data_IF_512019053620
#
_entry.id   IF_512019053620
#
_cell.length_a   1.000
_cell.length_b   1.000
_cell.length_c   1.000
_cell.angle_alpha   90.00
_cell.angle_beta   90.00
_cell.angle_gamma   90.00
#
_symmetry.space_group_name_H-M   'P 1'
#
loop_
_entity.id
_entity.type
_entity.pdbx_description
1 polymer ?
2 non-polymer ?
3 water ?
#
# COMPACT_ATOMS: atom_id res chain seq x y z
N UNK A 3 -15.02 -16.00 10.53
CA UNK A 3 -15.44 -16.88 11.67
C UNK A 3 -14.22 -17.20 12.52
N UNK A 4 -14.42 -17.96 13.58
CA UNK A 4 -13.33 -18.33 14.46
C UNK A 4 -12.22 -19.01 13.68
N UNK A 5 -12.58 -20.00 12.86
CA UNK A 5 -11.63 -20.74 12.05
C UNK A 5 -10.86 -19.81 11.11
N UNK A 6 -11.56 -18.86 10.51
CA UNK A 6 -10.91 -17.92 9.59
C UNK A 6 -9.89 -17.07 10.34
N UNK A 7 -10.27 -16.56 11.50
CA UNK A 7 -9.36 -15.76 12.31
C UNK A 7 -8.08 -16.54 12.58
N UNK A 8 -8.24 -17.78 13.01
CA UNK A 8 -7.11 -18.66 13.31
C UNK A 8 -6.26 -18.92 12.07
N UNK A 9 -6.93 -19.19 10.95
CA UNK A 9 -6.23 -19.45 9.70
C UNK A 9 -5.40 -18.26 9.25
N UNK A 10 -6.01 -17.07 9.29
CA UNK A 10 -5.30 -15.86 8.89
C UNK A 10 -4.15 -15.54 9.83
N UNK A 11 -4.36 -15.70 11.13
CA UNK A 11 -3.29 -15.41 12.08
C UNK A 11 -2.14 -16.40 11.89
N UNK A 12 -2.46 -17.66 11.66
CA UNK A 12 -1.44 -18.68 11.47
C UNK A 12 -0.62 -18.37 10.23
N UNK A 13 -1.28 -17.83 9.21
CA UNK A 13 -0.62 -17.47 7.96
C UNK A 13 0.30 -16.28 8.21
N UNK A 14 -0.19 -15.33 9.01
CA UNK A 14 0.60 -14.14 9.34
C UNK A 14 1.88 -14.56 10.07
N UNK A 15 1.75 -15.54 10.98
CA UNK A 15 2.90 -16.02 11.71
C UNK A 15 3.90 -16.73 10.79
N UNK A 16 3.37 -17.44 9.79
CA UNK A 16 4.23 -18.15 8.85
C UNK A 16 5.03 -17.14 8.03
N UNK A 17 4.35 -16.11 7.54
CA UNK A 17 4.99 -15.08 6.74
C UNK A 17 6.06 -14.35 7.56
N UNK A 18 5.72 -13.97 8.78
CA UNK A 18 6.66 -13.27 9.64
C UNK A 18 7.83 -14.19 9.97
N UNK A 19 7.53 -15.48 10.09
CA UNK A 19 8.56 -16.46 10.40
C UNK A 19 9.65 -16.53 9.35
N UNK A 20 9.27 -16.35 8.09
CA UNK A 20 10.24 -16.39 7.00
C UNK A 20 11.22 -15.21 7.10
N UNK A 21 10.79 -14.16 7.79
CA UNK A 21 11.61 -12.95 7.95
C UNK A 21 12.27 -12.85 9.32
N UNK A 22 12.07 -13.85 10.18
CA UNK A 22 12.65 -13.81 11.50
C UNK A 22 11.95 -12.80 12.40
N UNK A 23 10.71 -12.47 12.06
CA UNK A 23 9.92 -11.51 12.83
C UNK A 23 8.84 -12.24 13.62
N UNK A 24 8.63 -11.83 14.87
CA UNK A 24 7.62 -12.46 15.71
C UNK A 24 6.40 -11.56 15.84
N UNK A 25 5.22 -12.16 15.70
CA UNK A 25 3.96 -11.43 15.79
C UNK A 25 3.57 -11.16 17.24
N UNK A 26 2.93 -10.01 17.47
CA UNK A 26 2.45 -9.64 18.80
C UNK A 26 0.98 -10.01 18.82
N UNK A 27 0.69 -11.22 19.27
CA UNK A 27 -0.68 -11.71 19.32
C UNK A 27 -1.68 -10.76 19.98
N UNK A 28 -1.28 -10.13 21.08
CA UNK A 28 -2.15 -9.22 21.80
C UNK A 28 -2.53 -7.98 20.99
N UNK A 29 -1.69 -7.61 20.02
CA UNK A 29 -1.95 -6.45 19.19
C UNK A 29 -2.65 -6.83 17.89
N UNK A 30 -2.64 -8.12 17.55
CA UNK A 30 -3.24 -8.56 16.30
C UNK A 30 -4.56 -9.32 16.40
N UNK A 31 -4.64 -10.29 17.31
CA UNK A 31 -5.85 -11.08 17.43
C UNK A 31 -7.13 -10.26 17.62
N UNK A 32 -7.12 -9.28 18.54
CA UNK A 32 -8.31 -8.46 18.76
C UNK A 32 -8.77 -7.76 17.49
N UNK A 33 -7.80 -7.36 16.67
CA UNK A 33 -8.09 -6.68 15.41
C UNK A 33 -8.73 -7.65 14.42
N UNK A 34 -8.14 -8.83 14.27
CA UNK A 34 -8.67 -9.83 13.34
C UNK A 34 -10.07 -10.28 13.78
N UNK A 35 -10.26 -10.43 15.09
CA UNK A 35 -11.54 -10.84 15.63
C UNK A 35 -12.60 -9.78 15.32
N UNK A 36 -12.24 -8.52 15.53
CA UNK A 36 -13.14 -7.41 15.27
C UNK A 36 -13.61 -7.40 13.81
N UNK A 37 -12.70 -7.76 12.90
CA UNK A 37 -13.03 -7.79 11.47
C UNK A 37 -13.09 -9.21 10.90
N UNK A 38 -13.48 -10.18 11.73
CA UNK A 38 -13.54 -11.56 11.29
C UNK A 38 -14.46 -11.81 10.08
N UNK A 39 -15.51 -11.02 9.94
CA UNK A 39 -16.45 -11.18 8.84
C UNK A 39 -15.83 -10.95 7.46
N UNK A 40 -14.68 -10.29 7.42
CA UNK A 40 -14.03 -10.00 6.15
C UNK A 40 -12.99 -11.03 5.75
N UNK A 41 -12.68 -11.95 6.66
CA UNK A 41 -11.65 -12.96 6.42
C UNK A 41 -12.02 -14.21 5.62
N UNK A 42 -13.24 -14.24 5.08
CA UNK A 42 -13.64 -15.40 4.29
C UNK A 42 -13.00 -15.33 2.91
N UNK A 43 -12.48 -16.47 2.44
CA UNK A 43 -11.83 -16.51 1.14
C UNK A 43 -12.82 -16.10 0.05
N UNK A 44 -12.34 -15.33 -0.92
CA UNK A 44 -13.19 -14.87 -2.00
C UNK A 44 -13.75 -13.51 -1.67
N UNK A 45 -13.47 -12.53 -2.54
CA UNK A 45 -13.95 -11.19 -2.31
C UNK A 45 -13.07 -10.45 -1.33
N UNK A 46 -12.13 -11.16 -0.72
CA UNK A 46 -11.21 -10.57 0.25
C UNK A 46 -9.79 -10.46 -0.30
N UNK A 47 -9.10 -9.38 0.07
CA UNK A 47 -7.72 -9.16 -0.33
C UNK A 47 -6.90 -9.03 0.95
N UNK A 48 -5.89 -9.87 1.09
CA UNK A 48 -5.01 -9.87 2.24
C UNK A 48 -3.58 -9.96 1.73
N UNK A 49 -2.73 -9.04 2.19
CA UNK A 49 -1.34 -8.99 1.75
C UNK A 49 -0.40 -8.87 2.94
N UNK A 50 0.66 -9.68 2.93
CA UNK A 50 1.68 -9.64 3.96
C UNK A 50 2.93 -9.10 3.25
N UNK A 51 3.44 -7.96 3.70
CA UNK A 51 4.57 -7.34 3.02
C UNK A 51 5.88 -7.21 3.79
N UNK A 52 6.97 -7.50 3.08
CA UNK A 52 8.32 -7.40 3.62
C UNK A 52 9.02 -6.21 2.97
N UNK A 53 10.15 -5.80 3.54
CA UNK A 53 10.92 -4.69 2.99
C UNK A 53 12.40 -4.94 3.19
N UNK A 54 13.22 -4.14 2.51
CA UNK A 54 14.67 -4.27 2.56
C UNK A 54 15.29 -3.21 3.47
N UNK A 55 16.63 -3.21 3.51
CA UNK A 55 17.36 -2.25 4.31
C UNK A 55 16.93 -2.07 5.75
N UNK A 56 16.81 -0.81 6.17
CA UNK A 56 16.44 -0.50 7.55
C UNK A 56 14.97 -0.73 7.86
N UNK A 57 14.22 -1.23 6.89
CA UNK A 57 12.80 -1.49 7.11
C UNK A 57 12.51 -2.99 7.15
N UNK A 58 13.55 -3.81 7.15
CA UNK A 58 13.38 -5.25 7.11
C UNK A 58 12.93 -6.00 8.36
N UNK A 59 12.92 -5.34 9.51
CA UNK A 59 12.54 -6.01 10.76
C UNK A 59 11.04 -5.95 11.02
N UNK A 60 10.27 -5.58 10.01
CA UNK A 60 8.83 -5.50 10.18
C UNK A 60 8.07 -6.17 9.06
N UNK A 61 6.89 -6.69 9.38
CA UNK A 61 6.05 -7.33 8.37
C UNK A 61 4.73 -6.56 8.43
N UNK A 62 4.33 -5.96 7.31
CA UNK A 62 3.07 -5.24 7.29
C UNK A 62 1.97 -6.17 6.80
N UNK A 63 0.74 -5.84 7.16
CA UNK A 63 -0.41 -6.61 6.69
C UNK A 63 -1.49 -5.64 6.29
N UNK A 64 -2.27 -6.03 5.28
CA UNK A 64 -3.36 -5.20 4.82
C UNK A 64 -4.52 -6.14 4.56
N UNK A 65 -5.69 -5.78 5.06
CA UNK A 65 -6.90 -6.59 4.93
C UNK A 65 -8.05 -5.72 4.44
N UNK A 66 -8.66 -6.12 3.33
CA UNK A 66 -9.77 -5.36 2.77
C UNK A 66 -11.02 -5.47 3.65
N UNK A 67 -11.81 -4.39 3.67
CA UNK A 67 -13.03 -4.32 4.47
C UNK A 67 -14.10 -3.67 3.61
N UNK A 68 -15.22 -4.36 3.38
CA UNK A 68 -16.28 -3.75 2.56
C UNK A 68 -16.86 -2.50 3.23
N UNK A 69 -17.33 -1.56 2.43
CA UNK A 69 -17.90 -0.32 2.96
C UNK A 69 -19.14 -0.59 3.80
N UNK A 70 -19.81 -1.71 3.53
CA UNK A 70 -21.00 -2.07 4.29
C UNK A 70 -20.70 -2.30 5.76
N UNK A 71 -19.44 -2.63 6.06
CA UNK A 71 -19.05 -2.87 7.44
C UNK A 71 -18.86 -1.56 8.19
N UNK A 72 -18.83 -0.46 7.44
CA UNK A 72 -18.68 0.86 8.02
C UNK A 72 -17.24 1.32 8.18
N UNK A 73 -17.09 2.63 8.40
CA UNK A 73 -15.79 3.27 8.59
C UNK A 73 -14.94 2.44 9.55
N UNK A 74 -13.87 1.80 9.05
CA UNK A 74 -13.05 0.99 9.96
C UNK A 74 -12.25 1.77 11.00
N UNK A 75 -11.93 3.04 10.73
CA UNK A 75 -11.20 3.82 11.72
C UNK A 75 -12.15 4.13 12.87
N UNK A 76 -13.39 4.46 12.55
CA UNK A 76 -14.37 4.76 13.58
C UNK A 76 -14.51 3.52 14.46
N UNK A 77 -14.49 2.35 13.83
CA UNK A 77 -14.62 1.09 14.53
C UNK A 77 -13.50 0.85 15.52
N UNK A 78 -12.24 0.98 15.08
CA UNK A 78 -11.14 0.74 16.00
C UNK A 78 -11.10 1.76 17.15
N UNK A 79 -11.48 3.00 16.88
CA UNK A 79 -11.47 4.00 17.95
C UNK A 79 -12.61 3.72 18.94
N UNK A 80 -13.81 3.48 18.44
CA UNK A 80 -14.94 3.21 19.33
C UNK A 80 -14.73 1.96 20.18
N UNK A 81 -14.09 0.94 19.61
CA UNK A 81 -13.87 -0.31 20.33
C UNK A 81 -12.66 -0.26 21.26
N UNK A 82 -11.94 0.86 21.24
CA UNK A 82 -10.79 0.99 22.10
C UNK A 82 -9.54 0.26 21.64
N UNK A 83 -9.44 0.04 20.32
CA UNK A 83 -8.27 -0.65 19.76
C UNK A 83 -7.20 0.33 19.30
N UNK A 84 -7.58 1.60 19.15
CA UNK A 84 -6.65 2.64 18.71
C UNK A 84 -7.12 3.99 19.22
N UNK A 85 -6.18 4.86 19.64
CA UNK A 85 -6.52 6.18 20.16
C UNK A 85 -6.56 7.26 19.08
N UNK A 86 -7.57 8.13 19.15
CA UNK A 86 -7.66 9.22 18.19
C UNK A 86 -6.39 10.06 18.36
N UNK A 87 -5.88 10.59 17.25
CA UNK A 87 -4.64 11.37 17.28
C UNK A 87 -4.79 12.84 17.66
N UNK A 88 -5.99 13.38 17.49
CA UNK A 88 -6.24 14.78 17.80
C UNK A 88 -5.78 15.68 16.65
N UNK A 89 -5.45 15.04 15.53
CA UNK A 89 -5.00 15.72 14.32
C UNK A 89 -5.99 15.51 13.18
N UNK A 90 -5.88 16.31 12.11
CA UNK A 90 -6.79 16.19 10.96
C UNK A 90 -6.90 14.79 10.37
N UNK A 91 -5.84 13.99 10.47
CA UNK A 91 -5.88 12.64 9.93
C UNK A 91 -7.04 11.84 10.51
N UNK A 92 -7.48 12.21 11.73
CA UNK A 92 -8.60 11.52 12.37
C UNK A 92 -9.88 11.64 11.55
N UNK A 93 -10.01 12.74 10.82
CA UNK A 93 -11.22 12.99 10.03
C UNK A 93 -11.11 12.70 8.54
N UNK A 94 -9.91 12.42 8.06
CA UNK A 94 -9.71 12.19 6.64
C UNK A 94 -10.46 11.03 6.00
N UNK A 95 -10.43 9.84 6.61
CA UNK A 95 -11.15 8.73 5.99
C UNK A 95 -12.65 9.07 5.90
N UNK A 96 -13.20 9.59 6.98
CA UNK A 96 -14.62 9.95 6.99
C UNK A 96 -14.92 11.05 5.98
N UNK A 97 -14.04 12.06 5.91
CA UNK A 97 -14.23 13.16 4.97
C UNK A 97 -14.11 12.68 3.53
N UNK A 98 -13.29 11.67 3.29
CA UNK A 98 -13.11 11.16 1.95
C UNK A 98 -14.39 10.47 1.49
N UNK A 99 -15.00 9.69 2.36
CA UNK A 99 -16.23 9.00 2.00
C UNK A 99 -17.36 10.02 1.85
N UNK A 100 -17.27 11.11 2.59
CA UNK A 100 -18.28 12.17 2.53
C UNK A 100 -18.24 12.90 1.19
N UNK A 101 -17.04 13.25 0.75
CA UNK A 101 -16.88 13.99 -0.51
C UNK A 101 -16.75 13.17 -1.80
N UNK A 102 -16.30 11.92 -1.70
CA UNK A 102 -16.12 11.09 -2.89
C UNK A 102 -16.71 9.69 -2.76
N UNK A 103 -16.99 9.05 -3.92
CA UNK A 103 -17.55 7.69 -3.88
C UNK A 103 -16.44 6.72 -3.49
N UNK A 104 -16.58 6.09 -2.33
CA UNK A 104 -15.60 5.11 -1.87
C UNK A 104 -16.22 3.73 -2.06
N UNK A 105 -15.52 2.88 -2.80
CA UNK A 105 -16.00 1.54 -3.11
C UNK A 105 -15.57 0.42 -2.16
N UNK A 106 -14.55 0.67 -1.35
CA UNK A 106 -14.05 -0.33 -0.42
C UNK A 106 -13.05 0.34 0.52
N UNK A 107 -12.81 -0.29 1.66
CA UNK A 107 -11.84 0.20 2.64
C UNK A 107 -10.83 -0.91 2.82
N UNK A 108 -9.86 -0.66 3.68
CA UNK A 108 -8.85 -1.64 4.03
C UNK A 108 -8.20 -1.16 5.32
N UNK A 109 -7.81 -2.10 6.16
CA UNK A 109 -7.12 -1.76 7.40
C UNK A 109 -5.72 -2.31 7.20
N UNK A 110 -4.76 -1.72 7.90
CA UNK A 110 -3.37 -2.10 7.73
C UNK A 110 -2.59 -1.88 9.02
N UNK A 111 -1.62 -2.75 9.26
CA UNK A 111 -0.81 -2.62 10.45
C UNK A 111 0.52 -3.35 10.32
N UNK A 112 1.25 -3.40 11.43
CA UNK A 112 2.54 -4.08 11.50
C UNK A 112 2.35 -5.23 12.49
N UNK A 113 2.95 -6.38 12.21
CA UNK A 113 2.78 -7.52 13.10
C UNK A 113 3.33 -7.30 14.50
N UNK A 114 4.30 -6.40 14.65
CA UNK A 114 4.86 -6.13 15.98
C UNK A 114 4.31 -4.85 16.59
N UNK A 115 3.66 -4.01 15.80
CA UNK A 115 3.13 -2.77 16.31
C UNK A 115 1.63 -2.58 16.29
N UNK A 116 0.93 -3.43 15.53
CA UNK A 116 -0.52 -3.34 15.47
C UNK A 116 -1.06 -2.40 14.39
N UNK A 117 -2.35 -2.11 14.49
CA UNK A 117 -3.04 -1.22 13.55
C UNK A 117 -2.40 0.16 13.42
N UNK A 118 -2.34 0.68 12.19
CA UNK A 118 -1.78 2.01 11.99
C UNK A 118 -2.21 2.72 10.71
N UNK A 119 -2.98 2.04 9.86
CA UNK A 119 -3.36 2.64 8.59
C UNK A 119 -4.69 2.18 8.02
N UNK A 120 -5.31 3.03 7.21
CA UNK A 120 -6.55 2.68 6.52
C UNK A 120 -6.39 3.09 5.06
N UNK A 121 -7.19 2.50 4.19
CA UNK A 121 -7.19 2.80 2.77
C UNK A 121 -8.61 3.10 2.35
N UNK A 122 -8.74 3.97 1.36
CA UNK A 122 -10.04 4.30 0.78
C UNK A 122 -9.89 4.07 -0.72
N UNK A 123 -10.68 3.13 -1.26
CA UNK A 123 -10.63 2.82 -2.69
C UNK A 123 -11.74 3.57 -3.43
N UNK A 124 -11.48 3.91 -4.68
CA UNK A 124 -12.46 4.61 -5.50
C UNK A 124 -12.80 3.74 -6.70
N UNK A 125 -13.98 3.92 -7.29
CA UNK A 125 -14.40 3.13 -8.45
C UNK A 125 -13.43 3.35 -9.61
N UNK A 126 -13.00 2.27 -10.23
CA UNK A 126 -12.06 2.35 -11.34
C UNK A 126 -12.53 3.23 -12.50
N UNK A 127 -13.84 3.28 -12.72
CA UNK A 127 -14.39 4.09 -13.81
C UNK A 127 -14.81 5.49 -13.37
N UNK A 128 -14.60 5.81 -12.10
CA UNK A 128 -14.97 7.12 -11.57
C UNK A 128 -13.97 7.51 -10.49
N UNK A 129 -12.71 7.63 -10.89
CA UNK A 129 -11.66 8.01 -9.95
C UNK A 129 -11.52 9.52 -9.85
N UNK A 130 -11.18 10.01 -8.65
CA UNK A 130 -11.02 11.45 -8.45
C UNK A 130 -9.66 11.94 -8.96
N UNK A 131 -9.58 13.23 -9.26
CA UNK A 131 -8.34 13.81 -9.71
C UNK A 131 -7.76 14.59 -8.55
N UNK A 132 -6.62 15.22 -8.75
CA UNK A 132 -5.98 16.00 -7.70
C UNK A 132 -6.88 17.14 -7.21
N UNK A 133 -7.63 17.73 -8.14
CA UNK A 133 -8.53 18.83 -7.80
C UNK A 133 -9.60 18.39 -6.79
N UNK A 134 -10.26 17.28 -7.08
CA UNK A 134 -11.30 16.77 -6.19
C UNK A 134 -10.74 16.41 -4.81
N UNK A 135 -9.55 15.81 -4.79
CA UNK A 135 -8.92 15.42 -3.53
C UNK A 135 -8.45 16.60 -2.70
N UNK A 136 -7.87 17.61 -3.36
CA UNK A 136 -7.38 18.79 -2.66
C UNK A 136 -8.48 19.61 -2.01
N UNK A 137 -9.74 19.33 -2.37
CA UNK A 137 -10.87 20.06 -1.82
C UNK A 137 -11.33 19.51 -0.47
N UNK A 138 -11.00 18.26 -0.19
CA UNK A 138 -11.39 17.62 1.07
C UNK A 138 -10.74 18.41 2.21
N UNK A 139 -11.56 18.97 3.12
CA UNK A 139 -11.10 19.77 4.26
C UNK A 139 -9.91 19.27 5.07
N UNK A 140 -9.90 17.97 5.37
CA UNK A 140 -8.83 17.40 6.18
C UNK A 140 -7.63 16.87 5.41
N UNK A 141 -7.65 17.03 4.08
CA UNK A 141 -6.53 16.56 3.26
C UNK A 141 -5.34 17.49 3.50
N UNK A 142 -4.12 16.95 3.47
CA UNK A 142 -2.97 17.83 3.69
C UNK A 142 -2.95 18.91 2.61
N UNK A 143 -2.66 20.16 3.00
CA UNK A 143 -2.61 21.24 2.02
C UNK A 143 -1.60 20.93 0.92
N UNK A 144 -0.60 20.09 1.26
CA UNK A 144 0.44 19.70 0.31
C UNK A 144 -0.10 19.09 -0.97
N UNK A 145 -1.27 18.46 -0.91
CA UNK A 145 -1.86 17.86 -2.10
C UNK A 145 -2.17 18.95 -3.13
N UNK A 146 -2.89 19.99 -2.69
CA UNK A 146 -3.23 21.09 -3.58
C UNK A 146 -1.98 21.85 -4.02
N UNK A 147 -1.03 22.00 -3.10
CA UNK A 147 0.20 22.74 -3.38
C UNK A 147 1.18 22.05 -4.34
N UNK A 148 0.92 20.77 -4.62
CA UNK A 148 1.77 20.01 -5.55
C UNK A 148 0.99 19.67 -6.81
N UNK A 149 -0.19 20.27 -6.94
CA UNK A 149 -1.07 20.03 -8.07
C UNK A 149 -0.43 20.33 -9.42
N UNK A 150 0.24 21.47 -9.53
CA UNK A 150 0.88 21.83 -10.79
C UNK A 150 1.92 20.80 -11.16
N UNK A 151 2.70 20.37 -10.17
CA UNK A 151 3.74 19.36 -10.39
C UNK A 151 3.12 18.04 -10.85
N UNK A 152 2.07 17.59 -10.17
CA UNK A 152 1.41 16.35 -10.54
C UNK A 152 0.93 16.40 -11.99
N UNK A 153 0.28 17.49 -12.36
CA UNK A 153 -0.22 17.67 -13.72
C UNK A 153 0.90 17.59 -14.74
N UNK A 154 2.03 18.23 -14.44
CA UNK A 154 3.19 18.24 -15.34
C UNK A 154 3.71 16.84 -15.67
N UNK A 155 3.53 15.89 -14.76
CA UNK A 155 4.02 14.53 -15.00
C UNK A 155 2.93 13.51 -15.28
N UNK A 156 1.73 13.99 -15.60
CA UNK A 156 0.65 13.09 -15.91
C UNK A 156 0.09 12.29 -14.75
N UNK A 157 0.34 12.74 -13.52
CA UNK A 157 -0.18 12.06 -12.35
C UNK A 157 -1.55 12.72 -12.13
N UNK A 158 -2.58 12.05 -12.62
CA UNK A 158 -3.94 12.58 -12.56
C UNK A 158 -4.94 11.77 -11.76
N UNK A 159 -5.37 10.63 -12.30
CA UNK A 159 -6.35 9.79 -11.62
C UNK A 159 -5.77 9.00 -10.44
N UNK A 160 -6.52 8.98 -9.34
CA UNK A 160 -6.13 8.29 -8.13
C UNK A 160 -7.08 7.12 -7.86
N UNK A 161 -6.52 5.91 -7.80
CA UNK A 161 -7.29 4.69 -7.56
C UNK A 161 -7.66 4.46 -6.09
N UNK A 162 -6.80 4.94 -5.20
CA UNK A 162 -7.05 4.82 -3.77
C UNK A 162 -6.08 5.69 -2.99
N UNK A 163 -6.37 5.89 -1.72
CA UNK A 163 -5.50 6.67 -0.85
C UNK A 163 -5.30 5.86 0.42
N UNK A 164 -4.25 6.20 1.15
CA UNK A 164 -4.02 5.54 2.42
C UNK A 164 -3.65 6.62 3.42
N UNK A 165 -4.04 6.36 4.67
CA UNK A 165 -3.80 7.29 5.78
C UNK A 165 -3.05 6.56 6.89
N UNK A 166 -1.91 7.11 7.26
CA UNK A 166 -1.06 6.56 8.31
C UNK A 166 -1.30 7.41 9.56
N UNK A 167 -1.98 6.83 10.55
CA UNK A 167 -2.32 7.55 11.77
C UNK A 167 -1.15 7.80 12.71
N UNK A 168 -0.13 6.96 12.67
CA UNK A 168 1.03 7.13 13.54
C UNK A 168 2.01 8.16 12.98
N UNK A 169 2.24 8.11 11.67
CA UNK A 169 3.16 9.04 11.03
C UNK A 169 2.47 10.30 10.51
N UNK A 170 1.14 10.29 10.50
CA UNK A 170 0.36 11.42 10.00
C UNK A 170 0.80 11.74 8.57
N UNK A 171 0.66 10.75 7.70
CA UNK A 171 1.03 10.86 6.30
C UNK A 171 -0.06 10.27 5.43
N UNK A 172 -0.08 10.71 4.18
CA UNK A 172 -1.05 10.24 3.20
C UNK A 172 -0.37 9.81 1.90
N UNK A 173 -0.83 8.71 1.33
CA UNK A 173 -0.31 8.22 0.06
C UNK A 173 -1.42 8.36 -0.98
N UNK A 174 -1.06 8.82 -2.17
CA UNK A 174 -2.02 8.95 -3.27
C UNK A 174 -1.59 7.92 -4.31
N UNK A 175 -2.43 6.93 -4.58
CA UNK A 175 -2.08 5.89 -5.54
C UNK A 175 -2.59 6.20 -6.94
N UNK A 176 -1.71 6.78 -7.76
CA UNK A 176 -2.06 7.15 -9.13
C UNK A 176 -2.18 5.93 -10.04
N UNK A 177 -3.17 5.98 -10.93
CA UNK A 177 -3.43 4.88 -11.85
C UNK A 177 -3.60 5.40 -13.28
N UNK A 178 -3.92 4.48 -14.19
CA UNK A 178 -4.06 4.80 -15.61
C UNK A 178 -2.86 5.62 -16.05
N UNK A 179 -1.67 5.15 -15.64
CA UNK A 179 -0.41 5.81 -15.96
C UNK A 179 -0.05 5.74 -17.43
N UNK A 180 0.26 6.89 -18.01
CA UNK A 180 0.63 6.98 -19.42
C UNK A 180 2.03 6.40 -19.61
N UNK A 181 2.32 5.91 -20.80
CA UNK A 181 3.64 5.35 -21.07
C UNK A 181 4.68 6.46 -20.89
N UNK A 182 4.33 7.67 -21.30
CA UNK A 182 5.23 8.82 -21.18
C UNK A 182 5.66 9.03 -19.73
N UNK A 183 4.69 8.99 -18.83
CA UNK A 183 4.94 9.19 -17.41
C UNK A 183 5.98 8.22 -16.86
N UNK A 184 5.95 6.98 -17.33
CA UNK A 184 6.87 5.97 -16.84
C UNK A 184 8.16 5.84 -17.63
N UNK A 185 8.31 6.63 -18.70
CA UNK A 185 9.53 6.60 -19.49
C UNK A 185 10.65 7.17 -18.63
N UNK A 186 11.88 6.72 -18.89
CA UNK A 186 13.03 7.16 -18.10
C UNK A 186 13.19 8.67 -17.95
N UNK A 187 13.05 9.41 -19.05
CA UNK A 187 13.21 10.85 -19.03
C UNK A 187 12.25 11.50 -18.03
N UNK A 188 10.98 11.08 -18.07
CA UNK A 188 9.98 11.61 -17.17
C UNK A 188 10.28 11.26 -15.71
N UNK A 189 10.58 10.00 -15.45
CA UNK A 189 10.88 9.57 -14.09
C UNK A 189 12.06 10.35 -13.50
N UNK A 190 13.13 10.51 -14.29
CA UNK A 190 14.30 11.23 -13.81
C UNK A 190 13.97 12.70 -13.51
N UNK A 191 13.20 13.34 -14.38
CA UNK A 191 12.85 14.74 -14.17
C UNK A 191 12.02 14.89 -12.90
N UNK A 192 11.08 13.96 -12.69
CA UNK A 192 10.23 13.98 -11.52
C UNK A 192 11.03 13.83 -10.22
N UNK A 193 11.88 12.81 -10.16
CA UNK A 193 12.69 12.58 -8.99
C UNK A 193 13.60 13.79 -8.72
N UNK A 194 14.03 14.44 -9.81
CA UNK A 194 14.89 15.62 -9.70
C UNK A 194 14.16 16.76 -9.01
N UNK A 195 12.95 17.04 -9.48
CA UNK A 195 12.16 18.14 -8.92
C UNK A 195 11.75 17.89 -7.47
N UNK A 196 11.61 16.62 -7.11
CA UNK A 196 11.23 16.25 -5.74
C UNK A 196 12.45 16.05 -4.84
N UNK A 197 13.64 16.13 -5.42
CA UNK A 197 14.85 15.94 -4.66
C UNK A 197 14.97 14.57 -4.04
N UNK A 198 14.63 13.53 -4.80
CA UNK A 198 14.70 12.17 -4.32
C UNK A 198 15.83 11.38 -4.98
N UNK A 199 16.15 10.23 -4.40
CA UNK A 199 17.22 9.35 -4.89
C UNK A 199 17.06 9.04 -6.38
N UNK A 200 18.13 9.22 -7.14
CA UNK A 200 18.13 8.97 -8.58
C UNK A 200 18.27 7.47 -8.88
N UNK A 201 17.28 6.88 -9.54
CA UNK A 201 17.36 5.44 -9.85
C UNK A 201 18.29 5.16 -11.01
N UNK A 202 18.90 3.97 -11.01
CA UNK A 202 19.81 3.58 -12.08
C UNK A 202 19.06 2.82 -13.17
N UNK A 203 19.80 2.18 -14.07
CA UNK A 203 19.20 1.43 -15.17
C UNK A 203 18.20 0.36 -14.71
N UNK A 204 18.60 -0.46 -13.74
CA UNK A 204 17.72 -1.50 -13.22
C UNK A 204 16.47 -0.88 -12.62
N UNK A 205 16.65 0.18 -11.84
CA UNK A 205 15.52 0.84 -11.21
C UNK A 205 14.55 1.43 -12.22
N UNK A 206 15.08 2.09 -13.24
CA UNK A 206 14.24 2.70 -14.28
C UNK A 206 13.48 1.64 -15.07
N UNK A 207 14.11 0.49 -15.31
CA UNK A 207 13.45 -0.59 -16.04
C UNK A 207 12.25 -1.06 -15.22
N UNK A 208 12.43 -1.10 -13.89
CA UNK A 208 11.37 -1.50 -12.99
C UNK A 208 10.24 -0.46 -13.01
N UNK A 209 10.62 0.82 -12.99
CA UNK A 209 9.62 1.89 -13.01
C UNK A 209 8.75 1.84 -14.27
N UNK A 210 9.37 1.53 -15.40
CA UNK A 210 8.66 1.45 -16.67
C UNK A 210 7.57 0.36 -16.68
N UNK A 211 7.78 -0.66 -15.85
CA UNK A 211 6.87 -1.79 -15.74
C UNK A 211 5.74 -1.57 -14.72
N UNK A 212 5.83 -0.48 -13.97
CA UNK A 212 4.85 -0.18 -12.92
C UNK A 212 3.39 -0.04 -13.34
N UNK A 213 2.50 -0.42 -12.44
CA UNK A 213 1.07 -0.30 -12.69
C UNK A 213 0.48 0.76 -11.76
N UNK A 214 1.25 1.18 -10.76
CA UNK A 214 0.82 2.19 -9.80
C UNK A 214 2.03 3.00 -9.32
N UNK A 215 1.80 4.28 -9.02
CA UNK A 215 2.84 5.17 -8.53
C UNK A 215 2.23 5.97 -7.40
N UNK A 216 2.91 6.06 -6.26
CA UNK A 216 2.37 6.81 -5.14
C UNK A 216 3.31 7.65 -4.30
N UNK A 217 3.04 8.96 -4.23
CA UNK A 217 3.88 9.87 -3.43
C UNK A 217 3.29 9.86 -2.01
N UNK A 218 4.12 10.23 -1.04
CA UNK A 218 3.67 10.32 0.35
C UNK A 218 3.74 11.80 0.72
N UNK A 219 2.69 12.31 1.33
CA UNK A 219 2.62 13.71 1.74
C UNK A 219 2.29 13.82 3.23
N UNK A 220 2.50 15.00 3.81
CA UNK A 220 2.22 15.22 5.23
C UNK A 220 1.57 16.60 5.45
N UNK A 221 1.12 16.85 6.67
CA UNK A 221 0.45 18.10 7.03
C UNK A 221 1.36 19.25 7.49
N UNK A 222 2.61 18.95 7.78
CA UNK A 222 3.55 19.97 8.26
C UNK A 222 4.17 20.82 7.18
N UNK A 223 4.51 20.20 6.05
CA UNK A 223 5.13 20.93 4.95
C UNK A 223 4.50 20.54 3.62
N UNK A 224 4.82 21.28 2.57
CA UNK A 224 4.28 20.98 1.27
C UNK A 224 5.23 20.10 0.47
N UNK A 225 6.28 19.61 1.12
CA UNK A 225 7.26 18.77 0.44
C UNK A 225 6.90 17.29 0.49
N UNK A 226 6.95 16.64 -0.68
CA UNK A 226 6.64 15.21 -0.77
C UNK A 226 7.76 14.43 -0.07
N UNK A 227 7.35 13.52 0.82
CA UNK A 227 8.29 12.72 1.62
C UNK A 227 9.05 11.65 0.87
N UNK A 228 8.35 10.95 -0.03
CA UNK A 228 8.95 9.87 -0.81
C UNK A 228 8.04 9.50 -1.97
N UNK A 229 8.55 8.68 -2.90
CA UNK A 229 7.77 8.25 -4.06
C UNK A 229 7.99 6.75 -4.29
N UNK A 230 6.91 6.01 -4.51
CA UNK A 230 7.01 4.57 -4.72
C UNK A 230 6.40 4.11 -6.04
N UNK A 231 7.10 3.21 -6.73
CA UNK A 231 6.64 2.62 -7.99
C UNK A 231 6.32 1.16 -7.68
N UNK A 232 5.14 0.71 -8.08
CA UNK A 232 4.71 -0.66 -7.80
C UNK A 232 4.51 -1.51 -9.05
N UNK A 233 4.96 -2.76 -8.97
CA UNK A 233 4.87 -3.73 -10.07
C UNK A 233 4.16 -5.01 -9.59
N UNK A 234 3.13 -5.44 -10.31
CA UNK A 234 2.40 -6.65 -9.94
C UNK A 234 2.82 -7.79 -10.87
N UNK A 235 3.06 -8.98 -10.32
CA UNK A 235 3.53 -10.10 -11.14
C UNK A 235 3.47 -11.48 -10.44
N UNK A 236 3.67 -12.54 -11.23
CA UNK A 236 3.71 -13.89 -10.69
C UNK A 236 5.17 -14.35 -10.67
N UNK A 237 6.04 -13.52 -11.26
CA UNK A 237 7.47 -13.80 -11.32
C UNK A 237 8.12 -13.49 -9.96
N UNK A 238 8.72 -14.49 -9.30
CA UNK A 238 9.36 -14.32 -8.00
C UNK A 238 10.79 -13.75 -8.02
N UNK A 239 11.26 -13.31 -9.18
CA UNK A 239 12.63 -12.82 -9.29
C UNK A 239 12.81 -11.34 -9.63
N UNK A 240 11.75 -10.55 -9.47
CA UNK A 240 11.80 -9.13 -9.85
C UNK A 240 12.36 -8.05 -8.92
N UNK A 241 12.78 -8.38 -7.71
CA UNK A 241 13.27 -7.29 -6.86
C UNK A 241 14.33 -6.50 -7.62
N UNK A 242 14.12 -5.19 -7.79
CA UNK A 242 15.06 -4.33 -8.52
C UNK A 242 16.30 -3.94 -7.72
N UNK A 243 16.98 -4.95 -7.21
CA UNK A 243 18.18 -4.73 -6.41
C UNK A 243 19.35 -5.53 -6.98
N UNK A 244 20.55 -4.99 -6.81
CA UNK A 244 21.76 -5.67 -7.28
C UNK A 244 22.41 -6.40 -6.12
N UNK A 245 21.86 -6.21 -4.93
CA UNK A 245 22.38 -6.85 -3.71
C UNK A 245 22.03 -8.34 -3.68
N UNK A 246 23.06 -9.18 -3.62
CA UNK A 246 22.89 -10.63 -3.60
C UNK A 246 21.96 -11.05 -2.45
N UNK A 247 22.08 -10.35 -1.33
CA UNK A 247 21.24 -10.64 -0.18
C UNK A 247 19.78 -10.42 -0.49
N UNK A 248 19.45 -9.25 -1.06
CA UNK A 248 18.06 -8.94 -1.40
C UNK A 248 17.52 -9.95 -2.41
N UNK A 249 18.30 -10.22 -3.46
CA UNK A 249 17.90 -11.15 -4.50
C UNK A 249 17.48 -12.51 -3.95
N UNK A 250 18.28 -13.05 -3.04
CA UNK A 250 17.98 -14.34 -2.44
C UNK A 250 16.80 -14.27 -1.47
N UNK A 251 16.80 -13.28 -0.61
CA UNK A 251 15.75 -13.11 0.40
C UNK A 251 14.38 -12.83 -0.19
N UNK A 252 14.30 -11.94 -1.18
CA UNK A 252 13.01 -11.65 -1.78
C UNK A 252 12.49 -12.85 -2.56
N UNK A 253 13.37 -13.58 -3.25
CA UNK A 253 12.96 -14.76 -3.99
C UNK A 253 12.46 -15.84 -3.04
N UNK A 254 13.12 -15.97 -1.89
CA UNK A 254 12.74 -16.95 -0.89
C UNK A 254 11.33 -16.64 -0.40
N UNK A 255 11.09 -15.38 -0.05
CA UNK A 255 9.78 -14.97 0.44
C UNK A 255 8.72 -15.15 -0.66
N UNK A 256 9.08 -14.73 -1.88
CA UNK A 256 8.18 -14.83 -3.03
C UNK A 256 7.73 -16.25 -3.37
N UNK A 257 8.56 -17.24 -3.02
CA UNK A 257 8.23 -18.64 -3.33
C UNK A 257 7.78 -19.45 -2.11
N UNK A 258 7.74 -18.84 -0.94
CA UNK A 258 7.34 -19.56 0.26
C UNK A 258 6.26 -18.89 1.11
N UNK A 259 5.93 -17.65 0.79
CA UNK A 259 4.91 -16.94 1.56
C UNK A 259 3.59 -17.71 1.52
N UNK A 260 2.80 -17.66 2.61
CA UNK A 260 1.53 -18.38 2.62
C UNK A 260 0.54 -17.82 1.61
N UNK A 261 -0.34 -18.68 1.11
CA UNK A 261 -1.37 -18.25 0.16
C UNK A 261 -2.47 -19.31 0.20
N UNK A 262 -3.72 -18.85 0.22
CA UNK A 262 -4.86 -19.76 0.30
C UNK A 262 -5.41 -20.23 -1.05
N UNK A 263 -5.04 -19.54 -2.13
CA UNK A 263 -5.54 -19.89 -3.46
C UNK A 263 -4.69 -20.88 -4.26
N UNK A 264 -4.36 -22.00 -3.65
CA UNK A 264 -3.57 -23.04 -4.32
C UNK A 264 -4.27 -23.45 -5.62
N UNK A 265 -3.51 -23.56 -6.69
CA UNK A 265 -4.06 -23.92 -7.98
C UNK A 265 -3.73 -22.80 -8.96
N UNK A 266 -3.20 -21.71 -8.40
CA UNK A 266 -2.78 -20.55 -9.17
C UNK A 266 -1.45 -20.12 -8.58
N UNK A 267 -0.68 -19.37 -9.35
CA UNK A 267 0.61 -18.88 -8.87
C UNK A 267 0.34 -17.74 -7.89
N UNK A 268 1.28 -17.53 -6.96
CA UNK A 268 1.14 -16.46 -5.99
C UNK A 268 1.15 -15.09 -6.67
N UNK A 269 0.28 -14.20 -6.18
CA UNK A 269 0.24 -12.83 -6.72
C UNK A 269 1.24 -12.04 -5.86
N UNK A 270 2.11 -11.30 -6.53
CA UNK A 270 3.14 -10.52 -5.86
C UNK A 270 3.11 -9.06 -6.29
N UNK A 271 3.35 -8.15 -5.35
CA UNK A 271 3.42 -6.73 -5.69
C UNK A 271 4.72 -6.19 -5.12
N UNK A 272 5.64 -5.85 -6.02
CA UNK A 272 6.95 -5.31 -5.66
C UNK A 272 6.89 -3.79 -5.62
N UNK A 273 7.71 -3.20 -4.76
CA UNK A 273 7.77 -1.76 -4.67
C UNK A 273 9.19 -1.22 -4.66
N UNK A 274 9.40 -0.10 -5.34
CA UNK A 274 10.70 0.57 -5.38
C UNK A 274 10.42 1.94 -4.79
N UNK A 275 10.96 2.21 -3.61
CA UNK A 275 10.72 3.48 -2.95
C UNK A 275 11.92 4.41 -2.97
N UNK A 276 11.68 5.64 -3.40
CA UNK A 276 12.73 6.64 -3.50
C UNK A 276 12.47 7.76 -2.49
N UNK A 277 13.42 7.95 -1.58
CA UNK A 277 13.32 9.00 -0.57
C UNK A 277 14.46 9.98 -0.84
N UNK A 278 14.53 11.10 -0.12
CA UNK A 278 15.62 12.04 -0.37
C UNK A 278 17.00 11.46 -0.15
N UNK A 279 17.13 10.58 0.85
CA UNK A 279 18.42 10.00 1.20
C UNK A 279 18.72 8.57 0.74
N UNK A 280 17.73 7.87 0.18
CA UNK A 280 17.98 6.50 -0.26
C UNK A 280 16.85 5.87 -1.04
N UNK A 281 17.07 4.62 -1.44
CA UNK A 281 16.12 3.82 -2.19
C UNK A 281 15.99 2.48 -1.46
N UNK A 282 14.79 1.93 -1.37
CA UNK A 282 14.61 0.64 -0.73
C UNK A 282 13.52 -0.15 -1.46
N UNK A 283 13.45 -1.44 -1.18
CA UNK A 283 12.53 -2.34 -1.87
C UNK A 283 11.50 -2.99 -0.97
N UNK A 284 10.34 -3.29 -1.55
CA UNK A 284 9.25 -3.91 -0.82
C UNK A 284 8.63 -5.04 -1.64
N UNK A 285 8.04 -6.00 -0.94
CA UNK A 285 7.37 -7.12 -1.61
C UNK A 285 6.17 -7.58 -0.81
N UNK A 286 4.99 -7.45 -1.41
CA UNK A 286 3.77 -7.90 -0.77
C UNK A 286 3.33 -9.21 -1.41
N UNK A 287 3.19 -10.25 -0.59
CA UNK A 287 2.75 -11.54 -1.08
C UNK A 287 1.28 -11.66 -0.71
N UNK A 288 0.42 -11.78 -1.71
CA UNK A 288 -1.00 -11.88 -1.44
C UNK A 288 -1.38 -13.24 -0.87
N UNK A 289 -2.05 -13.23 0.28
CA UNK A 289 -2.53 -14.43 0.92
C UNK A 289 -3.93 -14.73 0.37
N UNK A 290 -4.67 -13.66 0.10
CA UNK A 290 -6.01 -13.72 -0.47
C UNK A 290 -6.04 -12.80 -1.70
N UNK A 291 -6.60 -13.27 -2.81
CA UNK A 291 -6.72 -12.43 -4.01
C UNK A 291 -8.15 -12.46 -4.54
N UNK A 292 -8.47 -11.50 -5.40
CA UNK A 292 -9.80 -11.41 -6.02
C UNK A 292 -9.57 -11.25 -7.52
N UNK A 293 -10.67 -11.11 -8.27
CA UNK A 293 -10.53 -10.94 -9.72
C UNK A 293 -9.84 -9.64 -10.09
N UNK A 294 -9.78 -8.68 -9.16
CA UNK A 294 -9.11 -7.42 -9.42
C UNK A 294 -7.64 -7.71 -9.70
N UNK A 295 -7.04 -8.56 -8.86
CA UNK A 295 -5.65 -8.93 -9.03
C UNK A 295 -5.45 -9.77 -10.30
N UNK A 296 -6.40 -10.67 -10.57
CA UNK A 296 -6.29 -11.51 -11.77
C UNK A 296 -6.30 -10.63 -13.03
N UNK A 297 -7.14 -9.60 -13.02
CA UNK A 297 -7.19 -8.70 -14.16
C UNK A 297 -5.93 -7.87 -14.30
N UNK A 298 -5.37 -7.45 -13.17
CA UNK A 298 -4.15 -6.65 -13.19
C UNK A 298 -2.99 -7.45 -13.77
N UNK A 299 -2.91 -8.73 -13.40
CA UNK A 299 -1.84 -9.60 -13.91
C UNK A 299 -1.94 -9.77 -15.43
N UNK A 300 -3.15 -9.90 -15.94
CA UNK A 300 -3.36 -10.05 -17.37
C UNK A 300 -2.98 -8.78 -18.12
N UNK A 301 -3.22 -7.62 -17.48
CA UNK A 301 -2.91 -6.35 -18.10
C UNK A 301 -1.46 -5.88 -17.91
N UNK A 302 -0.85 -6.23 -16.78
CA UNK A 302 0.51 -5.77 -16.53
C UNK A 302 1.62 -6.82 -16.41
N UNK A 303 1.25 -8.10 -16.40
CA UNK A 303 2.25 -9.16 -16.29
C UNK A 303 2.13 -10.16 -17.44
#
# INVERSE_FOLDING_TARGET
MSEAADVERVYAAMEEAAGLLGVACARDKIYPLLSTFQDTLVEGGSVVVFSMASGRHSTELDFSISVPTSHGDPYATVVEKGLFPATGHPVDDLLADTQKHLPVSMFAIDGEVTGGFKKTYAFFPTDNMPGVAELSAIPSMPPAVAENAELFARYGLDKVQMTSMDYKKRQVNLYFSELSAQTLEAESVLALVRELGLHVPNELGLKFCKRSFSVYPTLNWETGKIDRLCFAVISNDPTLVPSSDEGDIEKFHNYATKAPYAYVGEKRTLVYGLTLSPKEEYYKLGAYYHITDVQRGLLKAFDSLED
#
